data_IF_372170550928
#
_entry.id   IF_372170550928
#
_cell.length_a   1.000
_cell.length_b   1.000
_cell.length_c   1.000
_cell.angle_alpha   90.00
_cell.angle_beta   90.00
_cell.angle_gamma   90.00
#
_symmetry.space_group_name_H-M   'P 1'
#
loop_
_entity.id
_entity.type
_entity.pdbx_description
1 polymer ?
#
# COMPACT_ATOMS: atom_id res chain seq x y z
N UNK A 1 -35.04 18.02 -7.08
CA UNK A 1 -33.70 17.45 -6.09
C UNK A 1 -34.27 18.37 -5.04
N UNK A 2 -34.09 18.58 -4.13
CA UNK A 2 -34.12 19.22 -3.08
C UNK A 2 -32.57 19.16 -2.36
N UNK A 3 -31.72 20.19 -2.35
CA UNK A 3 -30.89 20.92 -2.04
C UNK A 3 -30.65 20.77 -0.07
N UNK A 4 -30.18 20.02 0.04
CA UNK A 4 -30.22 20.22 1.82
C UNK A 4 -28.83 21.12 2.11
N UNK A 5 -28.76 21.89 2.07
CA UNK A 5 -27.57 22.58 2.98
C UNK A 5 -26.83 21.48 3.72
N UNK A 6 -25.62 21.16 3.67
CA UNK A 6 -25.42 20.03 4.72
C UNK A 6 -24.42 20.76 5.52
N UNK A 7 -24.28 20.36 6.90
CA UNK A 7 -23.45 20.96 7.93
C UNK A 7 -22.31 20.36 8.62
N UNK A 8 -21.38 20.31 9.28
CA UNK A 8 -20.54 19.64 9.79
C UNK A 8 -21.67 18.61 10.49
N UNK A 9 -20.95 17.25 10.43
CA UNK A 9 -22.15 16.32 11.68
C UNK A 9 -22.88 15.72 10.50
N UNK A 10 -23.61 16.19 9.70
CA UNK A 10 -24.18 15.95 9.28
C UNK A 10 -23.79 14.03 7.87
N UNK A 11 -24.47 13.84 7.51
CA UNK A 11 -24.08 12.23 6.90
C UNK A 11 -24.52 12.19 5.82
N UNK A 12 -23.59 12.26 4.56
CA UNK A 12 -23.58 12.25 3.08
C UNK A 12 -24.34 11.34 2.51
N UNK A 13 -23.09 9.86 2.70
CA UNK A 13 -23.89 8.78 2.07
C UNK A 13 -23.02 7.61 2.70
N UNK A 14 -22.44 7.84 4.38
CA UNK A 14 -21.49 6.87 4.53
C UNK A 14 -21.85 7.28 6.22
N UNK A 15 -22.28 6.51 6.84
CA UNK A 15 -21.95 6.57 8.43
C UNK A 15 -21.19 5.13 9.07
N UNK A 16 -20.31 5.20 9.42
CA UNK A 16 -19.71 3.36 10.20
C UNK A 16 -18.84 3.74 10.95
N UNK A 17 -18.63 2.70 12.11
CA UNK A 17 -17.18 2.50 12.57
C UNK A 17 -16.47 1.49 12.18
N UNK A 18 -15.01 1.87 12.51
CA UNK A 18 -14.27 1.16 12.00
C UNK A 18 -13.74 0.42 13.32
N UNK A 19 -13.60 -0.86 13.29
CA UNK A 19 -13.16 -1.64 14.46
C UNK A 19 -11.64 -2.12 14.28
N UNK A 20 -10.12 -1.72 14.90
CA UNK A 20 -8.94 -2.76 14.24
C UNK A 20 -8.35 -3.26 15.85
N UNK A 21 -8.42 -4.21 15.92
CA UNK A 21 -7.16 -4.83 16.45
C UNK A 21 -6.17 -5.53 15.75
N UNK A 22 -5.19 -5.00 16.44
CA UNK A 22 -3.72 -5.65 16.25
C UNK A 22 -3.03 -6.08 17.22
N UNK A 23 -2.65 -7.39 17.05
CA UNK A 23 -1.73 -7.50 18.42
C UNK A 23 0.02 -8.25 17.53
N UNK A 24 1.01 -8.67 18.11
CA UNK A 24 1.70 -8.99 17.91
C UNK A 24 3.48 -8.57 18.60
N UNK A 25 4.01 -9.75 18.38
CA UNK A 25 5.57 -10.01 18.76
C UNK A 25 6.59 -9.35 17.79
N UNK A 26 7.82 -9.45 18.13
CA UNK A 26 8.43 -8.72 17.60
C UNK A 26 10.12 -8.99 17.89
N UNK A 27 11.39 -9.34 17.38
CA UNK A 27 12.56 -9.05 18.15
C UNK A 27 13.66 -8.60 16.63
N UNK A 28 14.94 -8.08 17.34
CA UNK A 28 15.65 -7.45 16.58
C UNK A 28 17.00 -7.66 17.60
N UNK A 29 18.11 -8.69 16.58
CA UNK A 29 19.01 -8.82 17.14
C UNK A 29 20.53 -7.57 16.35
N UNK A 30 21.28 -7.33 17.10
CA UNK A 30 22.05 -6.44 15.95
C UNK A 30 23.64 -7.25 16.66
N UNK A 31 24.55 -7.11 15.84
CA UNK A 31 25.99 -7.40 15.97
C UNK A 31 26.58 -5.83 15.10
N UNK A 32 27.80 -5.43 15.98
CA UNK A 32 28.40 -4.14 15.83
C UNK A 32 30.47 -4.36 16.32
N UNK A 33 30.88 -4.83 15.51
CA UNK A 33 32.68 -5.04 15.57
C UNK A 33 33.32 -4.83 14.82
N UNK A 34 34.32 -3.91 15.17
CA UNK A 34 34.78 -3.82 14.22
C UNK A 34 34.30 -2.31 13.25
N UNK A 35 34.73 -3.01 11.77
CA UNK A 35 33.93 -2.30 10.87
C UNK A 35 33.17 -2.84 10.49
N UNK A 36 32.48 -3.23 10.79
CA UNK A 36 30.70 -4.19 10.20
C UNK A 36 29.81 -4.28 11.24
N UNK A 37 28.77 -3.37 11.18
CA UNK A 37 27.47 -3.36 11.72
C UNK A 37 26.62 -4.45 11.19
N UNK A 38 25.93 -5.05 11.54
CA UNK A 38 24.74 -6.38 11.02
C UNK A 38 23.38 -6.00 12.16
N UNK A 39 22.25 -6.39 11.44
CA UNK A 39 21.06 -6.54 12.31
C UNK A 39 20.15 -7.44 11.68
N UNK A 40 19.40 -8.31 12.59
CA UNK A 40 18.39 -8.78 11.71
C UNK A 40 17.24 -8.73 12.79
N UNK A 41 15.81 -8.64 12.20
CA UNK A 41 15.00 -8.76 12.67
C UNK A 41 13.41 -9.07 12.23
N UNK A 42 12.69 -9.62 13.27
CA UNK A 42 11.50 -10.16 12.69
C UNK A 42 10.29 -9.55 13.54
N UNK A 43 8.72 -10.08 13.02
CA UNK A 43 7.82 -9.71 13.39
C UNK A 43 6.97 -10.73 13.01
N UNK A 44 6.33 -11.29 14.08
CA UNK A 44 4.41 -11.57 13.69
C UNK A 44 3.44 -10.66 13.96
N UNK A 45 2.14 -10.71 13.31
CA UNK A 45 1.03 -9.78 13.92
C UNK A 45 -0.10 -10.73 13.44
N UNK A 46 -0.81 -10.10 14.11
CA UNK A 46 -2.58 -10.57 13.81
C UNK A 46 -3.16 -9.23 13.80
N UNK A 47 -3.92 -8.94 12.38
CA UNK A 47 -4.78 -8.06 12.61
C UNK A 47 -6.41 -8.32 12.32
N UNK A 48 -7.33 -8.06 13.70
CA UNK A 48 -8.25 -8.30 13.60
C UNK A 48 -9.20 -6.94 12.99
N UNK A 49 -10.02 -7.00 12.03
CA UNK A 49 -11.20 -6.18 11.64
C UNK A 49 -12.64 -6.31 11.65
N UNK A 50 -13.59 -5.66 12.13
CA UNK A 50 -14.44 -6.00 12.12
C UNK A 50 -15.47 -4.16 11.88
N UNK A 51 -16.82 -3.89 10.71
CA UNK A 51 -16.91 -2.42 11.08
C UNK A 51 -18.73 -2.66 11.59
N UNK A 52 -19.36 -1.83 11.32
CA UNK A 52 -20.04 -1.35 12.08
C UNK A 52 -21.09 -0.29 11.11
N UNK A 53 -21.94 -0.58 10.20
CA UNK A 53 -22.69 0.39 9.41
C UNK A 53 -24.14 0.81 9.78
N UNK A 54 -23.56 2.34 10.08
CA UNK A 54 -25.85 2.55 10.57
C UNK A 54 -26.45 3.50 9.17
N UNK A 55 -25.67 3.13 7.70
CA UNK A 55 -26.33 3.99 6.75
C UNK A 55 -26.41 3.15 5.40
N UNK A 56 -27.70 3.25 5.35
CA UNK A 56 -28.19 1.72 4.63
C UNK A 56 -27.81 0.63 4.45
N UNK A 57 -27.34 0.65 5.96
CA UNK A 57 -27.48 -1.21 6.55
C UNK A 57 -28.99 -1.43 6.83
N UNK A 58 -29.96 -2.33 7.31
CA UNK A 58 -30.82 -2.91 8.24
C UNK A 58 -29.89 -3.29 9.25
N UNK A 59 -30.91 -3.35 10.20
CA UNK A 59 -30.39 -3.60 11.49
C UNK A 59 -29.75 -5.16 11.78
N UNK A 60 -30.30 -5.86 10.82
CA UNK A 60 -29.15 -7.47 11.08
C UNK A 60 -28.17 -7.82 10.27
N UNK A 61 -27.96 -6.10 9.23
CA UNK A 61 -26.45 -6.60 8.48
C UNK A 61 -25.81 -5.23 8.66
N UNK A 62 -26.03 -4.47 9.61
CA UNK A 62 -25.25 -3.08 10.03
C UNK A 62 -23.83 -3.72 10.63
N UNK A 63 -23.35 -4.81 11.60
CA UNK A 63 -22.54 -5.23 11.75
C UNK A 63 -21.80 -6.30 10.88
N UNK A 64 -20.49 -5.99 10.57
CA UNK A 64 -19.94 -7.16 9.42
C UNK A 64 -19.39 -8.33 10.01
N UNK A 65 -18.87 -9.25 9.22
CA UNK A 65 -18.53 -10.48 9.21
C UNK A 65 -16.49 -9.69 9.77
N UNK A 66 -16.07 -10.73 11.30
CA UNK A 66 -15.29 -10.56 11.65
C UNK A 66 -14.10 -11.10 10.77
N UNK A 67 -13.18 -10.71 9.88
CA UNK A 67 -11.63 -10.93 9.36
C UNK A 67 -10.46 -10.80 9.89
N UNK A 68 -9.97 -12.09 9.77
CA UNK A 68 -8.33 -11.77 10.78
C UNK A 68 -7.24 -12.12 9.61
N UNK A 69 -6.28 -11.46 9.46
CA UNK A 69 -5.51 -11.06 8.80
C UNK A 69 -3.95 -11.42 9.68
N UNK A 70 -3.05 -13.14 9.49
CA UNK A 70 -1.61 -13.12 9.90
C UNK A 70 -0.54 -12.20 9.24
N UNK A 71 0.22 -11.43 10.01
CA UNK A 71 1.39 -10.88 8.68
C UNK A 71 2.58 -11.55 9.74
N UNK A 72 3.62 -11.53 8.94
CA UNK A 72 4.60 -11.00 9.15
C UNK A 72 6.10 -10.09 8.65
N UNK A 73 7.26 -9.60 9.38
CA UNK A 73 8.32 -8.99 8.65
C UNK A 73 9.53 -9.70 8.81
N UNK A 74 10.22 -9.63 8.01
CA UNK A 74 11.74 -9.84 8.49
C UNK A 74 12.80 -9.20 7.41
N UNK A 75 13.25 -8.42 8.40
CA UNK A 75 14.29 -7.65 7.96
C UNK A 75 15.14 -7.89 8.03
N UNK A 76 16.90 -7.75 7.15
CA UNK A 76 18.45 -7.78 7.75
C UNK A 76 19.27 -6.82 7.12
N UNK A 77 20.55 -6.42 7.66
CA UNK A 77 21.07 -5.50 6.43
C UNK A 77 22.21 -5.72 7.31
N UNK A 78 23.55 -5.24 6.59
CA UNK A 78 24.92 -5.03 7.03
C UNK A 78 25.47 -3.58 6.49
N UNK A 79 26.51 -2.70 7.33
CA UNK A 79 27.05 -2.22 6.86
C UNK A 79 28.25 -2.21 6.92
N UNK A 80 29.11 -2.54 6.06
CA UNK A 80 30.10 -2.20 6.23
C UNK A 80 31.60 -0.58 6.06
N UNK A 81 32.02 -0.30 7.11
CA UNK A 81 33.18 0.45 6.98
C UNK A 81 34.12 0.39 6.28
N UNK A 82 34.74 0.58 5.25
CA UNK A 82 35.73 0.67 4.64
C UNK A 82 37.03 1.33 5.02
N UNK A 83 36.69 2.66 5.36
CA UNK A 83 37.57 3.26 6.30
C UNK A 83 36.74 4.87 7.09
N UNK A 84 37.38 5.47 7.84
CA UNK A 84 36.62 6.70 8.50
C UNK A 84 35.83 7.28 7.30
N UNK A 85 36.00 7.31 6.17
CA UNK A 85 35.22 8.19 4.98
C UNK A 85 34.06 7.44 4.05
N UNK A 86 34.64 6.20 3.92
CA UNK A 86 33.69 5.68 3.04
C UNK A 86 33.18 3.98 3.77
N UNK A 87 31.50 4.10 3.53
CA UNK A 87 31.10 2.66 3.99
C UNK A 87 30.41 2.11 2.71
N UNK A 88 29.36 0.65 2.90
CA UNK A 88 29.13 0.37 2.00
C UNK A 88 27.86 -0.51 2.84
N UNK A 89 26.22 -0.48 2.21
CA UNK A 89 25.79 -1.07 3.18
C UNK A 89 24.55 -2.03 2.29
N UNK A 90 24.14 -2.92 2.63
CA UNK A 90 22.96 -4.12 1.63
C UNK A 90 21.57 -4.09 2.71
N UNK A 91 20.44 -4.01 2.39
CA UNK A 91 19.54 -4.10 3.03
C UNK A 91 18.45 -5.07 2.13
N UNK A 92 17.50 -6.10 3.37
CA UNK A 92 16.76 -6.99 2.40
C UNK A 92 15.51 -6.80 3.00
N UNK A 93 14.46 -6.83 3.12
CA UNK A 93 13.29 -6.98 3.51
C UNK A 93 11.89 -7.94 2.59
N UNK A 94 11.41 -8.71 3.83
CA UNK A 94 9.80 -9.19 3.33
C UNK A 94 8.81 -8.97 4.32
N UNK A 95 7.78 -8.32 3.77
CA UNK A 95 6.59 -7.54 4.95
C UNK A 95 5.50 -8.67 3.93
N UNK A 96 4.65 -9.06 4.72
CA UNK A 96 3.55 -9.58 4.70
C UNK A 96 2.37 -9.23 5.90
N UNK A 97 1.50 -7.46 5.22
CA UNK A 97 0.62 -7.37 5.90
C UNK A 97 -1.03 -7.22 5.88
N UNK A 98 -1.49 -7.23 6.39
CA UNK A 98 -3.20 -6.94 6.64
C UNK A 98 -3.82 -6.59 4.85
N UNK A 99 -4.28 -6.46 4.05
CA UNK A 99 -5.14 -5.56 3.58
C UNK A 99 -5.75 -4.51 4.17
N UNK A 100 -5.52 -2.96 3.26
CA UNK A 100 -5.91 -2.21 3.95
C UNK A 100 -7.60 -2.32 4.62
N UNK A 101 -7.96 -1.35 5.71
CA UNK A 101 -9.30 -2.22 5.84
C UNK A 101 -10.23 -1.45 5.03
N UNK A 102 -10.48 -0.20 4.43
CA UNK A 102 -11.74 0.23 3.08
C UNK A 102 -11.84 -0.25 1.96
N UNK A 103 -10.46 -0.53 1.62
CA UNK A 103 -10.35 -0.98 0.42
C UNK A 103 -9.74 -2.44 -0.01
N UNK A 104 -9.14 -3.16 1.25
CA UNK A 104 -8.57 -4.61 0.67
C UNK A 104 -9.50 -5.53 1.80
N UNK A 105 -9.76 -5.28 2.98
CA UNK A 105 -10.37 -6.37 3.85
C UNK A 105 -11.93 -6.33 3.64
N UNK A 106 -12.62 -5.01 3.16
CA UNK A 106 -13.98 -4.82 2.75
C UNK A 106 -14.20 -3.83 1.24
N UNK A 107 -15.58 -4.83 0.88
CA UNK A 107 -15.94 -4.26 -0.67
C UNK A 107 -16.31 -2.74 -0.54
N UNK A 108 -15.78 -2.09 -1.74
CA UNK A 108 -16.66 -0.50 -1.70
C UNK A 108 -17.45 -0.86 -2.28
N UNK A 109 -18.83 -0.34 -1.18
CA UNK A 109 -19.87 -0.06 -1.26
C UNK A 109 -20.73 0.86 -0.95
N UNK A 110 -21.64 1.70 -1.32
CA UNK A 110 -22.36 2.27 -0.46
C UNK A 110 -23.23 1.79 0.40
N UNK A 111 -24.05 0.65 0.03
CA UNK A 111 -25.27 -0.31 0.58
C UNK A 111 -24.79 -1.58 0.82
N UNK A 112 -23.26 -2.01 0.98
CA UNK A 112 -23.58 -3.12 1.85
C UNK A 112 -22.33 -3.53 2.47
N UNK A 113 -22.00 -4.10 3.52
CA UNK A 113 -21.29 -4.15 4.61
C UNK A 113 -21.14 -5.57 4.30
N UNK A 114 -20.22 -6.05 2.98
CA UNK A 114 -19.54 -7.75 2.52
C UNK A 114 -17.89 -6.55 3.19
N UNK A 115 -17.39 -8.02 3.60
CA UNK A 115 -16.27 -8.47 3.61
C UNK A 115 -15.68 -9.25 2.30
N UNK A 116 -14.48 -8.68 1.69
CA UNK A 116 -13.99 -9.10 0.30
C UNK A 116 -13.41 -10.50 0.35
N UNK A 117 -13.91 -11.40 -0.51
CA UNK A 117 -13.95 -12.80 0.14
C UNK A 117 -12.68 -13.11 -0.98
N UNK A 118 -11.90 -12.37 -1.66
CA UNK A 118 -10.60 -12.19 -2.44
C UNK A 118 -9.64 -11.74 -1.54
N UNK A 119 -9.89 -10.60 -0.51
CA UNK A 119 -8.93 -10.15 -0.23
C UNK A 119 -7.52 -11.30 0.72
N UNK A 120 -6.67 -10.75 0.41
CA UNK A 120 -4.81 -11.53 0.81
C UNK A 120 -4.18 -10.18 1.45
N UNK A 121 -3.03 -10.80 2.22
CA UNK A 121 -2.01 -10.48 3.12
C UNK A 121 -1.45 -9.49 1.88
N UNK A 122 -1.40 -8.26 2.15
CA UNK A 122 -0.04 -7.58 0.47
C UNK A 122 1.39 -8.30 1.41
N UNK A 123 2.10 -8.32 0.38
CA UNK A 123 3.42 -8.81 -0.22
C UNK A 123 4.76 -7.89 -0.55
N UNK A 124 5.36 -7.48 0.41
CA UNK A 124 6.37 -6.57 -0.40
C UNK A 124 7.62 -7.00 0.07
N UNK A 125 8.75 -7.27 -0.92
CA UNK A 125 10.05 -7.66 -1.06
C UNK A 125 10.74 -6.60 -1.43
N UNK A 126 11.71 -6.21 -0.46
CA UNK A 126 12.86 -5.30 -0.96
C UNK A 126 14.23 -5.58 -0.84
N UNK A 127 15.24 -5.05 -1.49
CA UNK A 127 16.56 -4.89 -1.53
C UNK A 127 17.01 -3.66 -2.02
N UNK A 128 18.10 -3.02 -0.92
CA UNK A 128 18.21 -2.20 -1.52
C UNK A 128 19.83 -2.02 -0.76
N UNK A 129 21.03 -1.69 -1.62
CA UNK A 129 22.34 -1.30 -1.64
C UNK A 129 22.59 0.25 -1.65
N UNK A 130 24.40 0.84 -0.78
CA UNK A 130 24.21 1.97 -1.35
C UNK A 130 25.80 1.93 -0.52
N UNK A 131 25.95 3.15 -1.47
CA UNK A 131 27.58 3.67 -0.62
C UNK A 131 28.02 4.97 -0.10
N UNK A 132 28.36 5.18 0.66
CA UNK A 132 28.55 6.34 1.74
C UNK A 132 29.85 6.86 1.40
N UNK A 133 29.79 8.44 1.31
CA UNK A 133 31.18 8.65 1.29
C UNK A 133 30.85 10.38 2.73
N UNK A 134 31.90 10.53 3.46
CA UNK A 134 31.92 11.43 4.79
C UNK A 134 33.19 12.09 4.82
N UNK A 135 33.56 13.06 4.56
CA UNK A 135 34.46 14.11 4.60
C UNK A 135 34.26 14.86 5.50
N UNK A 136 34.95 16.20 6.13
CA UNK A 136 34.90 17.20 6.99
C UNK A 136 33.83 18.15 6.65
N UNK A 137 33.30 18.69 4.90
CA UNK A 137 32.82 19.18 4.39
C UNK A 137 32.04 18.87 3.65
N UNK A 138 31.91 17.34 3.63
CA UNK A 138 31.30 16.93 2.55
C UNK A 138 30.73 15.58 2.76
N UNK A 139 29.28 15.02 2.56
CA UNK A 139 28.59 13.69 2.61
C UNK A 139 27.83 13.62 1.49
N UNK A 140 28.13 12.33 1.29
CA UNK A 140 26.79 11.71 -0.10
C UNK A 140 26.94 10.38 0.40
N UNK A 141 25.74 10.29 0.02
CA UNK A 141 24.70 8.97 0.12
C UNK A 141 24.46 8.49 -1.36
N UNK A 142 24.69 7.53 -1.93
CA UNK A 142 24.32 6.96 -2.96
C UNK A 142 23.18 5.78 -3.13
N UNK A 143 22.24 5.52 -3.25
CA UNK A 143 21.32 3.78 -2.98
C UNK A 143 20.64 3.46 -4.32
N UNK A 144 20.87 2.46 -4.71
CA UNK A 144 20.23 1.72 -5.55
C UNK A 144 19.18 0.76 -5.03
N UNK A 145 17.99 1.14 -5.10
CA UNK A 145 16.71 -0.21 -4.52
C UNK A 145 16.18 -0.81 -5.52
N UNK A 146 15.66 -2.17 -4.73
CA UNK A 146 14.19 -2.86 -5.60
C UNK A 146 13.51 -2.86 -5.04
N UNK A 147 12.13 -2.97 -4.87
CA UNK A 147 10.56 -2.94 -4.42
C UNK A 147 9.96 -3.99 -5.29
N UNK A 148 9.71 -4.59 -5.23
CA UNK A 148 8.32 -5.95 -5.37
C UNK A 148 7.32 -5.91 -4.58
N UNK A 149 5.77 -5.47 -5.42
CA UNK A 149 4.55 -5.81 -4.35
C UNK A 149 3.68 -6.41 -4.97
N UNK A 150 2.93 -7.39 -4.07
CA UNK A 150 2.34 -8.11 -4.60
C UNK A 150 0.92 -8.33 -3.41
N UNK A 151 -0.16 -8.81 -4.69
CA UNK A 151 -1.57 -8.80 -3.79
C UNK A 151 -2.09 -8.00 -3.08
N UNK A 152 -1.96 -6.36 -3.68
CA UNK A 152 -2.05 -5.71 -3.23
C UNK A 152 -3.94 -5.04 -3.76
N UNK A 153 -4.58 -4.64 -2.84
CA UNK A 153 -5.92 -4.28 -3.16
C UNK A 153 -6.29 -2.90 -3.72
N UNK A 154 -6.86 -2.75 -4.32
CA UNK A 154 -7.43 -1.21 -4.99
C UNK A 154 -8.75 -1.58 -5.47
N UNK A 155 -8.83 0.34 -5.51
CA UNK A 155 -10.51 -0.01 -5.95
C UNK A 155 -10.53 1.40 -6.90
N UNK A 156 -11.09 1.30 -8.09
CA UNK A 156 -11.34 2.08 -9.13
C UNK A 156 -12.57 2.73 -9.20
N UNK A 157 -13.15 3.90 -9.48
CA UNK A 157 -14.67 4.21 -10.07
C UNK A 157 -14.56 4.52 -11.00
N UNK A 158 -15.66 4.83 -11.64
CA UNK A 158 -15.84 5.13 -13.13
C UNK A 158 -17.32 5.04 -13.91
N UNK A 159 -17.77 5.74 -14.99
CA UNK A 159 -18.80 5.45 -15.32
C UNK A 159 -18.94 4.53 -16.49
N UNK A 160 -19.76 3.27 -16.66
CA UNK A 160 -20.33 2.69 -18.27
C UNK A 160 -21.33 2.98 -18.76
N UNK A 161 -21.13 3.15 -19.68
CA UNK A 161 -21.96 3.45 -20.71
C UNK A 161 -22.46 2.20 -21.44
N UNK A 162 -23.82 1.70 -21.24
CA UNK A 162 -24.24 0.73 -22.29
C UNK A 162 -24.40 1.39 -23.94
N UNK A 163 -24.15 0.48 -24.44
CA UNK A 163 -23.46 1.09 -25.90
C UNK A 163 -24.84 0.55 -26.99
N UNK A 164 -25.81 0.34 -26.31
CA UNK A 164 -27.51 -0.29 -26.78
C UNK A 164 -28.36 0.91 -26.89
N UNK A 165 -28.21 1.35 -25.43
CA UNK A 165 -29.31 1.41 -24.51
C UNK A 165 -28.69 3.41 -24.08
N UNK A 166 -27.32 3.77 -24.55
CA UNK A 166 -26.56 5.30 -24.25
C UNK A 166 -26.73 5.45 -22.98
N UNK A 167 -27.27 4.04 -21.55
CA UNK A 167 -27.66 4.60 -20.38
C UNK A 167 -25.86 4.44 -19.68
N UNK A 168 -25.97 5.58 -19.22
CA UNK A 168 -24.61 5.44 -18.12
C UNK A 168 -24.58 5.07 -16.65
N UNK A 169 -24.33 4.08 -15.81
CA UNK A 169 -24.13 3.42 -14.77
C UNK A 169 -22.76 3.54 -14.24
N UNK A 170 -22.34 4.02 -12.75
CA UNK A 170 -21.31 4.50 -12.21
C UNK A 170 -21.07 3.36 -11.42
N UNK A 171 -19.89 2.96 -11.63
CA UNK A 171 -19.28 1.84 -10.77
C UNK A 171 -18.67 2.02 -10.12
N UNK A 172 -18.03 0.78 -8.87
CA UNK A 172 -17.32 0.69 -7.89
C UNK A 172 -16.74 -0.82 -8.47
N UNK A 173 -15.23 -0.77 -8.69
CA UNK A 173 -14.44 -1.76 -8.90
C UNK A 173 -13.26 -2.16 -7.77
N UNK A 174 -13.27 -2.99 -7.53
CA UNK A 174 -12.57 -4.14 -6.48
C UNK A 174 -11.90 -4.81 -6.80
N UNK A 175 -10.12 -4.22 -7.19
CA UNK A 175 -8.89 -5.26 -7.37
C UNK A 175 -8.49 -5.92 -6.31
N UNK A 176 -8.17 -7.02 -6.98
CA UNK A 176 -6.79 -7.56 -6.13
C UNK A 176 -6.21 -8.73 -6.68
N UNK A 177 -4.96 -8.43 -6.30
CA UNK A 177 -3.75 -9.45 -6.58
C UNK A 177 -3.07 -8.52 -7.77
N UNK A 178 -2.87 -7.13 -6.88
CA UNK A 178 -2.03 -5.97 -7.94
C UNK A 178 -0.82 -6.20 -7.63
N UNK A 179 -0.04 -6.08 -8.33
CA UNK A 179 1.51 -6.14 -8.02
C UNK A 179 2.24 -4.59 -8.76
N UNK A 180 3.11 -4.44 -8.01
CA UNK A 180 3.80 -2.95 -8.57
C UNK A 180 5.85 -3.45 -8.10
N UNK A 181 6.14 -2.97 -9.33
CA UNK A 181 7.99 -3.02 -8.89
C UNK A 181 8.09 -1.26 -8.99
N UNK A 182 9.41 -1.24 -8.09
CA UNK A 182 9.86 0.03 -8.57
C UNK A 182 11.10 -0.26 -7.76
N UNK A 183 12.27 0.48 -8.80
CA UNK A 183 13.66 0.25 -8.68
C UNK A 183 13.86 1.55 -9.15
N UNK A 184 15.21 2.09 -8.22
CA UNK A 184 15.76 3.25 -8.87
C UNK A 184 17.14 3.39 -8.08
N UNK A 185 17.68 4.59 -8.49
CA UNK A 185 19.14 5.29 -8.06
C UNK A 185 18.74 6.71 -7.45
N UNK A 186 18.92 6.87 -6.02
CA UNK A 186 18.87 7.71 -5.17
C UNK A 186 20.55 8.30 -5.44
N UNK A 187 20.88 10.11 -5.12
CA UNK A 187 21.96 10.41 -4.85
C UNK A 187 21.36 11.69 -3.51
N UNK A 188 21.89 11.75 -2.42
CA UNK A 188 21.84 12.80 -1.73
C UNK A 188 23.18 13.07 -1.32
N UNK A 189 23.56 14.44 -1.31
CA UNK A 189 24.52 15.43 -1.10
C UNK A 189 23.92 16.18 0.33
N UNK A 190 25.24 16.66 1.08
CA UNK A 190 24.94 17.46 2.12
C UNK A 190 26.14 17.92 2.18
N UNK A 191 26.41 19.07 1.63
CA UNK A 191 27.73 20.11 1.95
C UNK A 191 27.74 21.07 2.69
N UNK A 192 28.70 21.66 3.28
CA UNK A 192 29.26 22.83 4.66
C UNK A 192 30.35 23.45 4.36
N UNK A 193 30.64 23.83 2.87
CA UNK A 193 32.01 24.25 2.80
C UNK A 193 32.30 25.16 3.30
N UNK A 194 31.32 25.77 4.28
CA UNK A 194 31.94 27.26 5.00
C UNK A 194 31.17 27.37 6.26
N UNK A 195 31.77 27.83 7.13
CA UNK A 195 30.94 27.70 8.55
C UNK A 195 29.50 28.45 9.19
N UNK A 196 29.22 29.68 7.82
CA UNK A 196 27.91 29.87 7.52
C UNK A 196 27.11 28.99 6.52
N UNK A 197 27.49 27.79 5.77
CA UNK A 197 26.86 27.70 4.94
C UNK A 197 26.66 26.08 4.69
N UNK A 198 25.28 25.98 4.54
CA UNK A 198 25.24 24.05 4.60
C UNK A 198 24.30 24.31 3.25
N UNK A 199 24.33 23.45 2.25
CA UNK A 199 23.85 23.19 1.07
C UNK A 199 23.80 21.57 0.93
N UNK A 200 22.33 21.40 0.93
CA UNK A 200 21.24 20.58 0.51
C UNK A 200 21.01 19.94 -0.71
N UNK A 201 21.28 18.43 -1.08
CA UNK A 201 20.77 18.15 -2.69
C UNK A 201 20.43 17.09 -2.57
N UNK A 202 19.50 16.37 -3.76
CA UNK A 202 18.88 15.31 -3.79
C UNK A 202 18.92 15.17 -5.32
N UNK A 203 18.87 14.12 -5.36
CA UNK A 203 18.30 13.29 -6.99
C UNK A 203 17.90 11.87 -6.95
N UNK A 204 16.83 11.79 -7.43
CA UNK A 204 16.02 10.38 -7.42
C UNK A 204 15.74 9.88 -9.24
N UNK A 205 16.22 8.79 -9.51
CA UNK A 205 15.52 8.45 -10.86
C UNK A 205 15.33 6.83 -10.68
N UNK A 206 14.19 7.14 -11.69
CA UNK A 206 13.25 5.37 -11.28
C UNK A 206 12.75 5.06 -11.99
N UNK A 207 12.21 3.71 -12.22
CA UNK A 207 10.93 3.51 -12.99
C UNK A 207 10.15 2.30 -11.62
N UNK A 208 9.15 3.11 -12.17
CA UNK A 208 7.82 2.67 -11.20
C UNK A 208 6.70 2.34 -12.14
N UNK A 209 6.22 1.11 -11.91
CA UNK A 209 5.31 0.17 -13.08
C UNK A 209 4.39 -0.43 -12.14
N UNK A 210 3.33 -0.93 -12.81
CA UNK A 210 2.26 -2.32 -12.84
C UNK A 210 3.09 -3.26 -13.09
N UNK A 211 2.96 -4.10 -12.48
CA UNK A 211 3.88 -5.95 -12.55
C UNK A 211 2.91 -6.92 -13.43
N UNK A 212 1.60 -7.05 -13.21
CA UNK A 212 1.13 -7.47 -13.49
C UNK A 212 -0.48 -7.23 -13.82
N UNK A 213 -1.36 -8.02 -14.65
CA UNK A 213 -2.54 -7.68 -14.76
C UNK A 213 -3.19 -8.36 -12.86
N UNK A 214 -4.24 -7.19 -13.10
CA UNK A 214 -5.25 -7.95 -11.54
C UNK A 214 -6.52 -8.26 -11.79
N UNK A 215 -7.35 -9.07 -11.55
CA UNK A 215 -8.68 -9.21 -11.66
C UNK A 215 -9.35 -8.04 -10.46
N UNK A 216 -10.70 -7.65 -11.23
CA UNK A 216 -11.68 -6.05 -10.55
C UNK A 216 -13.02 -6.96 -10.74
N UNK A 217 -13.68 -6.89 -9.72
CA UNK A 217 -15.02 -7.05 -9.48
C UNK A 217 -16.17 -5.23 -9.62
N UNK A 218 -16.75 -5.27 -10.54
CA UNK A 218 -17.12 -4.06 -10.69
C UNK A 218 -18.81 -4.24 -10.06
N UNK A 219 -19.37 -3.07 -9.33
CA UNK A 219 -20.73 -3.14 -8.98
C UNK A 219 -21.05 -2.05 -8.89
N UNK A 220 -22.51 -1.92 -8.70
CA UNK A 220 -23.19 -0.43 -8.94
C UNK A 220 -23.56 -0.21 -7.82
N UNK A 221 -23.99 0.95 -7.40
CA UNK A 221 -24.62 2.13 -5.75
C UNK A 221 -25.23 1.71 -5.38
N UNK A 222 -25.94 -0.01 -5.85
CA UNK A 222 -27.00 -0.74 -5.19
C UNK A 222 -26.09 -1.96 -4.69
N UNK A 223 -24.81 -1.90 -4.95
CA UNK A 223 -24.28 -3.15 -4.86
C UNK A 223 -24.02 -4.37 -5.41
N UNK A 224 -24.82 -4.28 -6.99
CA UNK A 224 -24.84 -5.22 -7.92
C UNK A 224 -24.01 -5.51 -8.59
N UNK A 225 -23.59 -6.68 -9.10
CA UNK A 225 -22.64 -6.52 -9.97
C UNK A 225 -22.83 -6.31 -11.57
N UNK A 226 -22.08 -5.64 -11.59
CA UNK A 226 -22.06 -5.00 -13.41
C UNK A 226 -21.53 -6.06 -14.21
N UNK A 227 -21.84 -6.22 -15.35
CA UNK A 227 -21.31 -6.90 -16.67
C UNK A 227 -21.16 -6.28 -17.95
N UNK A 228 -20.36 -6.60 -18.72
CA UNK A 228 -19.98 -6.15 -19.79
C UNK A 228 -21.42 -6.43 -21.03
N UNK A 229 -22.05 -7.19 -20.21
CA UNK A 229 -23.12 -8.16 -21.39
C UNK A 229 -24.23 -8.55 -20.37
N UNK A 230 -24.69 -7.56 -19.32
CA UNK A 230 -25.61 -8.73 -17.84
C UNK A 230 -24.89 -9.62 -17.56
N UNK A 231 -23.62 -9.84 -17.01
CA UNK A 231 -22.74 -10.91 -16.30
C UNK A 231 -21.89 -10.43 -15.40
N UNK A 232 -20.89 -10.92 -15.09
CA UNK A 232 -20.25 -10.40 -13.93
C UNK A 232 -18.58 -9.85 -14.68
N UNK A 233 -18.48 -8.45 -14.91
CA UNK A 233 -17.41 -7.90 -15.60
C UNK A 233 -16.13 -8.29 -14.80
N UNK A 234 -15.59 -9.55 -15.17
CA UNK A 234 -14.06 -9.34 -14.77
C UNK A 234 -13.10 -8.33 -15.62
N UNK A 235 -12.96 -7.56 -15.13
CA UNK A 235 -11.81 -6.35 -16.17
C UNK A 235 -10.47 -6.48 -15.78
N UNK A 236 -9.25 -7.34 -16.52
CA UNK A 236 -8.11 -6.93 -16.45
C UNK A 236 -7.65 -5.46 -16.44
N UNK A 237 -7.54 -4.58 -15.52
CA UNK A 237 -7.09 -3.41 -15.06
C UNK A 237 -6.10 -3.04 -14.58
N UNK A 238 -4.90 -3.51 -15.46
CA UNK A 238 -3.44 -3.64 -14.91
C UNK A 238 -2.72 -3.12 -16.27
N UNK A 239 -2.43 -2.04 -16.77
CA UNK A 239 -1.59 -1.24 -17.26
C UNK A 239 -0.24 -1.54 -17.07
N UNK A 240 0.95 -2.27 -17.86
CA UNK A 240 1.69 -2.44 -17.17
C UNK A 240 3.03 -0.74 -17.67
N UNK A 241 2.28 0.13 -17.76
CA UNK A 241 2.75 1.58 -18.07
C UNK A 241 2.29 2.69 -16.87
N UNK A 242 1.82 2.65 -16.12
CA UNK A 242 0.67 3.21 -15.27
C UNK A 242 1.42 4.31 -14.23
N UNK A 243 2.33 5.20 -14.60
CA UNK A 243 2.67 6.54 -14.34
C UNK A 243 3.89 6.92 -15.07
#
# INVERSE_FOLDING_TARGET
WVYKKLGVGDIMYRDYDSHVIQEGGFFQAEYNRNKLAAFVSGSLSNTTYWRYGRFYYDKDHARSKTVNYMGFTVKGGANYNINEYHNVFVNVGVISRAPKFAYGAFMTSTTSNVTNPNAKNEKIYSAEAGYGFKSAWLTANLNVYYTLWRDKAMTKTGTLTNKETGKETDYYMNMTGVGARHMGVELELKSEPLTWLSLNGMLSIGNWEWDNNATGYAYNDAGQPLTSNGGIASGVMADDHAW
#
